data_IF_581743680098
#
_entry.id   IF_581743680098
#
_cell.length_a   1.000
_cell.length_b   1.000
_cell.length_c   1.000
_cell.angle_alpha   90.00
_cell.angle_beta   90.00
_cell.angle_gamma   90.00
#
_symmetry.space_group_name_H-M   'P 1'
#
loop_
_entity.id
_entity.type
_entity.pdbx_description
1 polymer ?
#
# COMPACT_ATOMS: atom_id res chain seq x y z
N UNK A 1 59.23 23.45 -10.83
CA UNK A 1 60.22 22.47 -10.26
C UNK A 1 58.95 21.20 -10.38
N UNK A 2 58.51 20.49 -11.26
CA UNK A 2 58.13 19.45 -11.98
C UNK A 2 58.72 18.15 -11.21
N UNK A 3 57.97 17.41 -10.53
CA UNK A 3 58.46 16.00 -10.57
C UNK A 3 57.15 14.91 -11.10
N UNK A 4 57.44 14.32 -12.47
CA UNK A 4 56.52 13.37 -12.54
C UNK A 4 57.29 11.98 -12.14
N UNK A 5 56.25 10.89 -11.73
CA UNK A 5 56.96 9.61 -11.97
C UNK A 5 55.23 8.71 -11.17
N UNK A 6 55.26 8.31 -12.52
CA UNK A 6 54.93 6.82 -13.57
C UNK A 6 54.28 6.09 -13.02
N UNK A 7 53.38 5.23 -14.14
CA UNK A 7 52.76 4.26 -14.09
C UNK A 7 53.02 2.60 -13.77
N UNK A 8 52.79 2.13 -12.89
CA UNK A 8 52.85 0.65 -13.17
C UNK A 8 51.79 0.10 -13.22
N UNK A 9 51.31 -1.00 -14.27
CA UNK A 9 50.75 -1.76 -14.63
C UNK A 9 51.42 -3.40 -13.49
N UNK A 10 50.23 -3.75 -13.18
CA UNK A 10 50.32 -4.95 -13.41
C UNK A 10 49.20 -5.97 -13.70
N UNK A 11 49.12 -7.46 -14.79
CA UNK A 11 48.56 -7.94 -15.33
C UNK A 11 48.70 -9.56 -14.59
N UNK A 12 47.42 -10.20 -14.80
CA UNK A 12 47.56 -11.43 -15.02
C UNK A 12 47.33 -12.00 -13.71
N UNK A 13 46.67 -13.14 -13.38
CA UNK A 13 46.77 -14.42 -14.31
C UNK A 13 45.20 -14.95 -14.05
N UNK A 14 44.76 -15.44 -15.27
CA UNK A 14 43.74 -16.33 -15.49
C UNK A 14 44.19 -18.02 -15.25
N UNK A 15 43.48 -18.91 -14.59
CA UNK A 15 43.09 -20.14 -14.81
C UNK A 15 42.29 -20.57 -13.50
N UNK A 16 41.52 -21.77 -13.86
CA UNK A 16 41.58 -22.63 -15.01
C UNK A 16 40.25 -23.22 -14.39
N UNK A 17 39.29 -23.73 -14.89
CA UNK A 17 38.60 -24.82 -15.05
C UNK A 17 39.32 -26.02 -14.82
N UNK A 18 38.51 -27.24 -14.00
CA UNK A 18 37.90 -28.47 -14.73
C UNK A 18 36.63 -28.85 -14.41
N UNK A 19 35.93 -29.19 -15.05
CA UNK A 19 34.66 -29.84 -15.16
C UNK A 19 34.65 -31.37 -14.86
N UNK A 20 33.61 -31.58 -13.84
CA UNK A 20 33.63 -33.06 -13.97
C UNK A 20 32.57 -34.01 -12.89
N UNK A 21 31.49 -34.25 -12.67
CA UNK A 21 30.76 -35.07 -13.80
C UNK A 21 29.82 -35.97 -13.10
N UNK A 22 29.12 -36.78 -13.60
CA UNK A 22 27.59 -37.62 -13.32
C UNK A 22 27.08 -37.61 -11.88
N UNK A 23 25.62 -36.87 -12.85
CA UNK A 23 24.77 -38.51 -13.43
C UNK A 23 24.49 -39.65 -12.46
N UNK A 24 23.81 -39.55 -11.66
CA UNK A 24 22.47 -40.94 -11.23
C UNK A 24 21.51 -40.69 -11.34
N UNK A 25 20.72 -41.30 -12.24
CA UNK A 25 19.51 -41.75 -12.07
C UNK A 25 19.10 -42.83 -12.11
N UNK A 26 18.16 -42.63 -11.04
CA UNK A 26 18.01 -44.36 -10.81
C UNK A 26 16.50 -44.69 -10.94
N UNK A 27 15.97 -45.18 -12.37
CA UNK A 27 15.13 -45.44 -12.52
C UNK A 27 14.63 -46.98 -11.29
N UNK A 28 13.01 -46.58 -11.38
CA UNK A 28 12.16 -47.78 -11.21
C UNK A 28 12.01 -48.71 -12.19
N UNK A 29 11.89 -50.04 -11.88
CA UNK A 29 11.38 -50.94 -12.48
C UNK A 29 10.06 -50.61 -11.90
N UNK A 30 9.01 -51.21 -13.15
CA UNK A 30 7.74 -51.69 -13.51
C UNK A 30 7.91 -53.40 -13.76
N UNK A 31 6.61 -53.35 -13.79
CA UNK A 31 5.58 -54.64 -14.57
C UNK A 31 4.42 -54.51 -13.93
N UNK A 32 2.96 -54.84 -14.87
CA UNK A 32 2.40 -54.77 -15.77
C UNK A 32 2.13 -56.50 -15.67
N UNK A 33 1.06 -56.80 -16.12
CA UNK A 33 0.34 -58.29 -16.68
C UNK A 33 -1.32 -58.49 -15.52
N UNK A 34 -2.14 -57.83 -16.37
CA UNK A 34 -2.87 -58.66 -17.33
C UNK A 34 -4.26 -59.57 -16.63
N UNK A 35 -5.30 -59.14 -17.11
CA UNK A 35 -6.05 -59.91 -17.60
C UNK A 35 -7.02 -60.95 -17.08
N UNK A 36 -7.96 -60.61 -16.75
CA UNK A 36 -9.38 -61.99 -16.40
C UNK A 36 -10.80 -61.28 -16.08
N UNK A 37 -11.17 -61.52 -17.35
CA UNK A 37 -12.55 -61.95 -17.76
C UNK A 37 -13.35 -62.77 -16.56
N UNK A 38 -14.59 -62.28 -16.55
CA UNK A 38 -15.42 -63.10 -16.17
C UNK A 38 -16.66 -62.27 -16.23
N UNK A 39 -17.68 -62.84 -16.83
CA UNK A 39 -18.79 -62.49 -17.10
C UNK A 39 -19.88 -63.52 -16.29
N UNK A 40 -20.68 -63.29 -15.45
CA UNK A 40 -21.83 -63.84 -14.73
C UNK A 40 -23.44 -63.07 -14.61
N UNK A 41 -23.86 -63.14 -15.56
CA UNK A 41 -25.37 -63.18 -15.87
C UNK A 41 -26.39 -64.14 -14.43
N UNK A 42 -26.83 -63.55 -13.68
CA UNK A 42 -28.36 -64.67 -13.22
C UNK A 42 -29.19 -63.54 -13.03
N UNK A 43 -30.51 -63.78 -12.67
CA UNK A 43 -31.51 -63.30 -13.68
C UNK A 43 -32.78 -62.73 -12.63
N UNK A 44 -33.25 -61.52 -13.09
CA UNK A 44 -34.37 -61.30 -12.68
C UNK A 44 -35.69 -61.52 -12.05
N UNK A 45 -35.96 -60.78 -11.04
CA UNK A 45 -37.28 -60.91 -10.65
C UNK A 45 -38.18 -59.58 -11.08
N UNK A 46 -39.19 -59.92 -11.88
CA UNK A 46 -39.80 -58.93 -11.92
C UNK A 46 -40.67 -58.59 -10.33
N UNK A 47 -40.66 -57.22 -9.99
CA UNK A 47 -41.61 -57.01 -8.92
C UNK A 47 -42.36 -55.63 -9.14
N UNK A 48 -44.03 -56.09 -9.19
CA UNK A 48 -44.66 -55.41 -9.85
C UNK A 48 -44.68 -53.65 -8.76
N UNK A 49 -44.97 -52.58 -9.71
CA UNK A 49 -44.90 -51.34 -8.91
C UNK A 49 -46.52 -51.22 -8.45
N UNK A 50 -46.80 -50.37 -6.83
CA UNK A 50 -47.86 -49.90 -6.57
C UNK A 50 -47.53 -48.08 -6.72
N UNK A 51 -48.10 -47.90 -7.14
CA UNK A 51 -48.41 -46.47 -7.51
C UNK A 51 -49.34 -45.73 -6.33
N UNK A 52 -48.23 -44.86 -5.74
CA UNK A 52 -48.80 -44.26 -4.70
C UNK A 52 -48.79 -42.84 -5.06
N UNK A 53 -49.65 -42.64 -5.62
CA UNK A 53 -50.06 -40.90 -5.98
C UNK A 53 -49.98 -40.09 -4.23
N UNK A 54 -50.37 -39.37 -4.19
CA UNK A 54 -50.41 -38.24 -3.01
C UNK A 54 -49.17 -37.60 -2.70
N UNK A 55 -48.62 -37.26 -3.34
CA UNK A 55 -47.48 -35.68 -3.55
C UNK A 55 -48.54 -34.53 -2.46
N UNK A 56 -49.17 -34.54 -1.39
CA UNK A 56 -49.78 -33.19 -0.76
C UNK A 56 -49.71 -31.91 -1.49
N UNK A 57 -50.27 -31.11 -1.85
CA UNK A 57 -50.00 -29.87 -2.31
C UNK A 57 -49.85 -28.68 -1.18
N UNK A 58 -50.01 -29.21 0.26
CA UNK A 58 -49.23 -28.15 1.04
C UNK A 58 -47.78 -28.23 1.33
N UNK A 59 -47.00 -29.41 0.98
CA UNK A 59 -45.42 -29.27 1.10
C UNK A 59 -44.64 -28.29 0.32
N UNK A 60 -45.98 -28.10 -1.46
CA UNK A 60 -45.04 -27.08 -2.41
C UNK A 60 -45.81 -25.91 -1.95
N UNK A 61 -46.23 -25.17 -1.47
CA UNK A 61 -47.01 -24.00 -0.37
C UNK A 61 -46.12 -23.74 0.56
N UNK A 62 -45.77 -24.54 1.26
CA UNK A 62 -44.65 -24.52 2.20
C UNK A 62 -43.06 -23.69 2.16
N UNK A 63 -42.46 -24.16 1.06
CA UNK A 63 -41.98 -24.39 0.29
C UNK A 63 -41.57 -23.10 -0.03
N UNK A 64 -42.48 -22.33 -0.97
CA UNK A 64 -42.64 -21.36 -1.58
C UNK A 64 -43.01 -20.31 -0.71
N UNK A 65 -43.63 -20.18 0.11
CA UNK A 65 -43.54 -18.85 1.50
C UNK A 65 -42.18 -18.74 2.18
N UNK A 66 -41.38 -19.45 1.93
CA UNK A 66 -39.98 -18.99 2.57
C UNK A 66 -38.88 -18.30 1.15
N UNK A 67 -39.51 -17.81 0.45
CA UNK A 67 -38.58 -17.08 -0.62
C UNK A 67 -39.38 -15.43 -0.34
N UNK A 68 -39.38 -15.12 0.83
CA UNK A 68 -39.00 -13.53 1.25
C UNK A 68 -37.90 -12.55 0.65
N UNK A 69 -38.28 -11.69 -0.34
CA UNK A 69 -37.26 -11.42 -1.24
C UNK A 69 -36.43 -10.55 0.01
N UNK A 70 -35.21 -11.13 0.47
CA UNK A 70 -34.41 -10.39 1.30
C UNK A 70 -34.60 -8.56 0.62
N UNK A 71 -34.43 -7.95 1.19
CA UNK A 71 -34.04 -6.42 0.37
C UNK A 71 -33.08 -5.73 1.28
N UNK A 72 -32.12 -6.17 0.32
CA UNK A 72 -30.85 -5.61 0.92
C UNK A 72 -30.68 -3.87 0.86
N UNK A 73 -29.94 -3.70 1.96
CA UNK A 73 -29.87 -1.97 1.20
C UNK A 73 -28.11 -1.85 1.05
N UNK A 74 -28.04 -0.79 0.32
CA UNK A 74 -26.87 -0.21 -0.13
C UNK A 74 -26.50 0.98 0.92
N UNK A 75 -25.51 0.88 1.32
CA UNK A 75 -24.75 2.50 1.65
C UNK A 75 -23.09 2.30 1.67
N UNK A 76 -22.71 3.45 2.38
CA UNK A 76 -21.27 3.62 2.03
C UNK A 76 -20.73 2.83 3.79
N UNK A 77 -19.43 2.05 3.16
CA UNK A 77 -19.24 1.25 4.44
C UNK A 77 -17.96 1.23 4.24
N UNK A 78 -17.23 0.71 5.73
CA UNK A 78 -15.49 0.66 5.28
C UNK A 78 -15.38 -1.03 5.81
N UNK A 79 -15.20 -1.80 5.40
CA UNK A 79 -14.98 -3.29 5.74
C UNK A 79 -14.06 -3.36 6.63
N UNK A 80 -13.29 -2.46 7.58
CA UNK A 80 -12.45 -2.68 8.15
C UNK A 80 -13.29 -2.23 9.98
N UNK A 81 -14.37 -1.74 9.57
CA UNK A 81 -14.56 -1.37 10.72
C UNK A 81 -16.59 -1.23 10.68
N UNK A 82 -17.13 -1.76 9.56
CA UNK A 82 -18.85 -2.06 10.10
C UNK A 82 -18.60 -2.88 10.67
N UNK A 83 -20.27 -2.87 11.58
CA UNK A 83 -20.79 -3.64 12.43
C UNK A 83 -21.48 -5.45 11.93
N UNK A 84 -21.63 -6.19 12.31
CA UNK A 84 -21.71 -7.83 12.40
C UNK A 84 -23.41 -7.08 11.36
N UNK A 85 -24.48 -6.37 12.10
CA UNK A 85 -25.53 -5.94 11.87
C UNK A 85 -25.89 -5.51 10.55
N UNK A 86 -24.36 -4.90 10.68
CA UNK A 86 -24.94 -3.92 9.18
C UNK A 86 -24.21 -4.84 8.05
N UNK A 87 -23.31 -5.20 8.27
CA UNK A 87 -22.55 -6.58 7.56
C UNK A 87 -24.59 -7.47 6.93
N UNK A 88 -25.16 -7.70 7.65
CA UNK A 88 -26.73 -8.36 7.73
C UNK A 88 -26.96 -7.73 6.61
N UNK A 89 -27.41 -5.96 7.40
CA UNK A 89 -27.71 -5.48 6.25
C UNK A 89 -27.88 -5.38 4.62
N UNK A 90 -26.91 -5.21 4.61
CA UNK A 90 -25.90 -5.25 3.36
C UNK A 90 -25.74 -6.32 2.56
N UNK A 91 -26.40 -7.37 3.40
CA UNK A 91 -26.97 -8.68 2.33
C UNK A 91 -25.90 -9.69 2.95
N UNK A 92 -25.24 -9.95 3.56
CA UNK A 92 -24.66 -11.17 4.32
C UNK A 92 -25.20 -11.84 5.63
N UNK A 93 -24.73 -13.48 4.95
CA UNK A 93 -25.27 -13.80 6.71
C UNK A 93 -24.98 -13.85 7.57
N UNK A 94 -25.19 -14.17 8.74
CA UNK A 94 -24.84 -13.98 9.99
C UNK A 94 -23.56 -14.43 10.21
N UNK A 95 -23.13 -15.87 9.40
CA UNK A 95 -22.16 -16.69 9.56
C UNK A 95 -20.95 -15.85 8.59
N UNK A 96 -21.38 -15.53 7.56
CA UNK A 96 -20.19 -14.60 6.71
C UNK A 96 -19.96 -13.21 7.54
N UNK A 97 -21.20 -12.76 7.76
CA UNK A 97 -20.84 -11.17 8.70
C UNK A 97 -19.60 -11.43 10.09
N UNK A 98 -19.94 -12.33 11.01
CA UNK A 98 -19.07 -13.55 11.55
C UNK A 98 -17.53 -13.79 11.38
N UNK A 99 -17.64 -14.32 10.57
CA UNK A 99 -16.23 -14.40 9.66
C UNK A 99 -15.34 -13.48 9.37
N UNK A 100 -16.12 -12.20 8.65
CA UNK A 100 -15.60 -10.98 8.38
C UNK A 100 -15.02 -10.13 9.44
N UNK A 101 -15.63 -10.61 10.64
CA UNK A 101 -15.23 -10.07 12.12
C UNK A 101 -14.32 -10.59 12.52
N UNK A 102 -14.16 -12.06 12.75
CA UNK A 102 -12.89 -12.67 13.36
C UNK A 102 -11.89 -12.06 12.66
N UNK A 103 -12.27 -12.26 10.81
CA UNK A 103 -10.91 -12.07 10.32
C UNK A 103 -10.04 -10.42 10.93
N UNK A 104 -11.26 -9.56 11.28
CA UNK A 104 -10.70 -8.62 11.27
C UNK A 104 -10.03 -8.24 12.99
N UNK A 105 -10.86 -9.14 14.11
CA UNK A 105 -10.15 -9.49 15.28
C UNK A 105 -9.32 -10.36 15.17
N UNK A 106 -8.63 -10.93 14.17
CA UNK A 106 -6.89 -12.03 14.20
C UNK A 106 -5.95 -10.85 13.70
N UNK A 107 -6.36 -9.80 13.49
CA UNK A 107 -5.45 -8.63 13.10
C UNK A 107 -5.65 -8.12 11.37
N UNK A 108 -6.61 -8.82 10.57
CA UNK A 108 -7.08 -9.04 9.23
C UNK A 108 -7.19 -7.51 8.81
N UNK A 109 -6.79 -6.92 7.48
CA UNK A 109 -6.98 -5.82 7.53
C UNK A 109 -7.55 -5.69 5.69
N UNK A 110 -8.60 -5.34 5.40
CA UNK A 110 -8.71 -5.05 4.18
C UNK A 110 -7.85 -3.68 3.68
N UNK A 111 -6.67 -4.03 2.70
CA UNK A 111 -5.94 -2.45 2.41
C UNK A 111 -6.71 -1.91 1.39
N UNK A 112 -7.66 -2.65 0.16
CA UNK A 112 -8.04 -2.47 -1.46
C UNK A 112 -9.71 -2.79 -1.04
N UNK A 113 -10.25 -2.11 -2.44
CA UNK A 113 -11.65 -2.91 -2.26
C UNK A 113 -11.44 -4.58 -2.84
N UNK A 114 -10.39 -4.72 -3.43
CA UNK A 114 -9.74 -6.13 -3.98
C UNK A 114 -9.83 -7.15 -2.84
N UNK A 115 -9.00 -6.85 -2.20
CA UNK A 115 -8.85 -7.51 -0.19
C UNK A 115 -10.14 -8.05 -0.19
N UNK A 116 -11.15 -7.13 -0.02
CA UNK A 116 -12.56 -7.44 0.25
C UNK A 116 -13.08 -7.90 -0.47
N UNK A 117 -13.10 -8.10 -1.75
CA UNK A 117 -13.26 -9.32 -2.81
C UNK A 117 -12.68 -10.71 -2.85
N UNK A 118 -11.69 -10.72 -2.67
CA UNK A 118 -10.95 -12.10 -2.34
C UNK A 118 -11.24 -12.62 -1.07
N UNK A 119 -11.99 -12.25 -0.17
CA UNK A 119 -12.67 -12.97 1.40
C UNK A 119 -13.33 -14.01 0.41
N UNK A 120 -12.78 -14.98 0.98
CA UNK A 120 -14.07 -16.22 0.65
C UNK A 120 -15.60 -16.31 1.47
N UNK A 121 -15.55 -15.87 1.72
CA UNK A 121 -17.40 -15.58 2.46
C UNK A 121 -18.00 -14.37 1.39
N UNK A 122 -17.12 -13.24 0.67
CA UNK A 122 -17.41 -12.46 0.15
C UNK A 122 -17.60 -13.00 -1.53
N UNK A 123 -19.23 -13.61 -2.01
CA UNK A 123 -19.43 -13.61 -3.42
C UNK A 123 -19.15 -12.50 -4.05
N UNK A 124 -18.71 -12.72 -5.25
CA UNK A 124 -18.54 -11.74 -6.83
C UNK A 124 -20.01 -11.11 -6.84
N UNK A 125 -21.09 -12.19 -7.19
CA UNK A 125 -22.59 -10.55 -6.91
C UNK A 125 -22.73 -10.36 -6.34
N UNK A 126 -22.03 -10.14 -4.70
CA UNK A 126 -22.52 -9.60 -3.90
C UNK A 126 -21.54 -8.22 -4.19
N UNK A 127 -19.78 -8.72 -4.12
CA UNK A 127 -19.13 -7.87 -3.88
C UNK A 127 -19.76 -6.87 -5.74
N UNK A 128 -19.32 -7.10 -6.70
CA UNK A 128 -20.48 -6.21 -7.93
C UNK A 128 -21.44 -5.13 -7.41
N UNK A 129 -22.33 -5.85 -6.59
CA UNK A 129 -23.01 -4.90 -5.92
C UNK A 129 -22.70 -3.74 -5.18
N UNK A 130 -22.13 -4.19 -4.49
CA UNK A 130 -21.51 -3.18 -3.35
C UNK A 130 -19.82 -2.30 -3.80
N UNK A 131 -19.28 -2.83 -4.35
CA UNK A 131 -17.76 -1.88 -4.91
C UNK A 131 -17.76 -0.70 -4.57
N UNK A 132 -18.82 0.15 -5.39
CA UNK A 132 -19.11 1.23 -5.38
C UNK A 132 -19.13 1.75 -3.90
N UNK A 133 -20.06 1.26 -3.19
CA UNK A 133 -20.11 1.78 -1.66
C UNK A 133 -19.04 1.00 -0.95
N UNK A 134 -18.06 0.26 -0.91
CA UNK A 134 -16.92 0.29 -0.11
C UNK A 134 -16.22 1.45 -0.12
N UNK A 135 -15.95 2.16 1.19
CA UNK A 135 -15.33 3.08 1.33
C UNK A 135 -13.85 2.94 2.27
N UNK A 136 -12.66 2.25 1.91
CA UNK A 136 -11.52 2.20 3.18
C UNK A 136 -10.74 3.68 2.55
N UNK A 137 -10.64 4.82 3.82
CA UNK A 137 -9.91 5.44 3.74
C UNK A 137 -8.32 5.27 3.38
N UNK A 138 -7.71 5.73 2.50
CA UNK A 138 -6.56 6.33 2.46
C UNK A 138 -5.53 6.51 4.03
N UNK A 139 -4.86 5.98 3.84
CA UNK A 139 -3.67 6.32 5.12
C UNK A 139 -3.13 7.69 5.22
N UNK A 140 -3.19 8.77 5.51
CA UNK A 140 -2.61 10.33 5.37
C UNK A 140 -1.58 10.72 5.94
N UNK A 141 0.14 10.29 5.51
CA UNK A 141 1.28 10.44 6.07
C UNK A 141 1.45 11.64 5.99
N UNK A 142 0.87 12.30 6.50
CA UNK A 142 0.76 13.50 7.46
C UNK A 142 1.04 13.46 8.60
N UNK A 143 -0.07 12.31 8.94
CA UNK A 143 -0.83 12.19 10.39
C UNK A 143 -0.18 10.78 10.67
N UNK A 144 -0.35 9.46 10.05
CA UNK A 144 0.14 8.70 10.46
C UNK A 144 1.35 8.67 11.33
N UNK A 145 1.12 7.47 12.70
CA UNK A 145 2.06 7.21 13.38
C UNK A 145 2.92 6.04 12.80
N UNK A 146 3.95 5.65 13.63
CA UNK A 146 5.07 4.56 12.78
C UNK A 146 4.48 3.19 12.74
N UNK A 147 3.38 2.58 14.05
CA UNK A 147 2.72 1.37 13.77
C UNK A 147 1.77 1.88 12.27
N UNK A 148 1.02 2.84 11.90
CA UNK A 148 0.43 2.99 10.75
C UNK A 148 0.95 2.73 9.65
N UNK A 149 2.34 3.64 9.67
CA UNK A 149 3.24 2.96 8.71
C UNK A 149 4.09 1.49 8.44
N UNK A 150 4.24 1.12 9.65
CA UNK A 150 4.59 -0.56 9.52
C UNK A 150 3.86 -1.44 9.00
N UNK A 151 2.36 -1.21 9.16
CA UNK A 151 1.23 -2.03 8.63
C UNK A 151 1.27 -1.80 6.88
N UNK A 152 1.79 -1.01 6.09
CA UNK A 152 2.20 -1.21 4.84
C UNK A 152 2.56 -2.01 4.36
N UNK A 153 2.27 -2.75 2.89
CA UNK A 153 3.16 -3.42 2.50
C UNK A 153 4.42 -3.63 1.80
N UNK A 154 5.50 -3.90 2.48
CA UNK A 154 6.78 -4.20 2.35
C UNK A 154 7.29 -3.11 2.87
N UNK A 155 6.71 -2.41 4.37
CA UNK A 155 6.87 -1.27 5.12
C UNK A 155 7.24 -1.79 6.50
N UNK A 156 8.18 -1.70 7.02
CA UNK A 156 8.77 -2.95 8.76
C UNK A 156 9.39 -1.53 9.29
N UNK A 157 9.48 -1.57 10.53
CA UNK A 157 9.32 -0.74 11.90
C UNK A 157 10.67 -0.06 11.33
N UNK A 158 11.57 -0.50 10.64
CA UNK A 158 12.63 1.12 10.24
C UNK A 158 12.34 1.81 9.28
N UNK A 159 11.79 1.19 8.30
CA UNK A 159 11.13 2.60 7.22
C UNK A 159 10.66 3.49 7.65
N UNK A 160 8.70 2.93 8.60
CA UNK A 160 8.05 3.73 9.69
C UNK A 160 9.14 4.58 10.17
N UNK A 161 9.65 3.90 11.08
CA UNK A 161 10.54 5.54 12.07
C UNK A 161 11.35 6.11 10.64
N UNK A 162 11.95 5.51 9.65
CA UNK A 162 12.26 6.91 8.29
C UNK A 162 11.40 7.55 8.21
N UNK A 163 10.33 6.80 7.81
CA UNK A 163 9.29 7.93 7.42
C UNK A 163 8.76 8.90 8.60
N UNK A 164 8.72 8.61 9.48
CA UNK A 164 8.21 9.82 10.58
C UNK A 164 9.82 10.73 11.08
N UNK A 165 10.72 10.58 10.61
CA UNK A 165 11.79 11.15 11.05
C UNK A 165 11.67 12.71 9.51
N UNK A 166 11.58 11.63 7.97
CA UNK A 166 11.77 12.38 7.02
C UNK A 166 10.86 13.65 7.28
N UNK A 167 9.67 13.16 7.79
CA UNK A 167 8.51 14.04 7.81
C UNK A 167 8.68 14.97 8.67
N UNK A 168 9.45 14.68 9.73
CA UNK A 168 9.76 15.63 10.84
C UNK A 168 11.15 16.88 10.06
N UNK A 169 11.43 16.54 9.18
CA UNK A 169 12.70 17.09 8.72
C UNK A 169 12.05 17.77 8.33
N UNK A 170 11.10 17.77 6.89
CA UNK A 170 10.73 18.30 5.73
C UNK A 170 9.59 19.38 6.26
N UNK A 171 9.22 18.89 7.59
CA UNK A 171 8.10 19.85 7.99
C UNK A 171 6.70 19.59 7.29
N UNK A 172 6.51 18.16 7.22
CA UNK A 172 5.74 17.45 6.07
C UNK A 172 5.71 17.57 5.06
N UNK A 173 5.30 16.39 4.75
CA UNK A 173 4.96 15.66 3.15
C UNK A 173 4.22 16.69 2.17
N UNK A 174 4.62 17.26 1.24
CA UNK A 174 3.61 17.96 -0.23
C UNK A 174 3.39 17.08 -0.81
N UNK A 175 4.06 15.75 -1.03
CA UNK A 175 3.84 15.51 -2.69
C UNK A 175 4.40 13.47 -1.91
N UNK A 176 3.53 12.45 -2.35
CA UNK A 176 3.89 11.24 -1.95
C UNK A 176 5.80 10.92 -2.51
N UNK A 177 6.24 11.54 -3.64
CA UNK A 177 7.35 11.09 -4.47
C UNK A 177 8.07 11.44 -3.03
N UNK A 178 8.34 11.94 -2.69
CA UNK A 178 9.27 12.56 -1.20
C UNK A 178 9.30 11.56 -0.22
N UNK A 179 8.66 10.47 -0.26
CA UNK A 179 8.68 9.05 0.13
C UNK A 179 9.86 8.53 -0.50
N UNK A 180 10.20 8.80 -1.86
CA UNK A 180 11.42 7.96 -2.57
C UNK A 180 12.69 8.58 -2.08
N UNK A 181 12.65 9.53 -1.62
CA UNK A 181 14.12 10.11 -1.11
C UNK A 181 14.82 9.45 0.32
N UNK A 182 13.84 8.61 1.03
CA UNK A 182 14.15 7.99 2.09
C UNK A 182 15.10 6.83 1.47
N UNK A 183 16.58 6.73 2.10
CA UNK A 183 17.62 5.85 1.71
C UNK A 183 16.68 4.42 1.46
N UNK A 184 17.23 3.81 0.49
CA UNK A 184 16.90 2.43 0.21
C UNK A 184 15.38 2.15 0.34
N UNK A 185 14.74 3.06 0.08
CA UNK A 185 12.77 3.10 -0.22
C UNK A 185 13.25 2.89 -1.90
N UNK A 186 12.96 2.06 -2.60
CA UNK A 186 13.18 1.85 -3.54
C UNK A 186 11.53 1.91 -4.08
N UNK A 187 11.54 2.08 -6.00
CA UNK A 187 10.11 1.92 -6.54
C UNK A 187 9.51 1.11 -6.05
N UNK A 188 10.20 -0.29 -5.86
CA UNK A 188 9.24 -1.74 -5.96
C UNK A 188 9.22 -1.58 -4.96
N UNK A 189 9.45 -1.41 -3.61
CA UNK A 189 8.70 -0.95 -2.37
C UNK A 189 7.87 0.01 -2.45
N UNK A 190 8.02 1.35 -2.78
CA UNK A 190 6.78 2.31 -2.85
C UNK A 190 6.07 2.18 -3.79
N UNK A 191 5.67 1.07 -4.95
CA UNK A 191 5.12 0.63 -5.76
C UNK A 191 3.81 0.23 -4.82
N UNK A 192 4.10 -0.71 -3.93
CA UNK A 192 3.27 -1.64 -3.24
C UNK A 192 2.28 -0.88 -2.31
N UNK A 193 2.56 0.36 -1.79
CA UNK A 193 1.65 1.10 -1.02
C UNK A 193 1.27 2.38 -1.16
N UNK A 194 1.90 2.87 -2.78
CA UNK A 194 1.73 4.42 -3.19
C UNK A 194 0.01 5.04 -3.43
N UNK A 195 -0.70 3.70 -3.49
CA UNK A 195 -2.12 3.50 -3.78
C UNK A 195 -3.23 3.61 -2.44
N UNK A 196 -2.31 3.33 -1.53
CA UNK A 196 -3.18 3.26 0.12
C UNK A 196 -2.57 4.28 0.44
N UNK A 197 -1.85 5.26 0.47
CA UNK A 197 -1.83 6.50 1.06
C UNK A 197 -2.00 8.04 0.44
N UNK A 198 -2.07 8.62 1.25
CA UNK A 198 -2.78 10.12 1.05
C UNK A 198 -1.61 11.27 1.70
N UNK A 199 -1.79 12.54 0.63
CA UNK A 199 -1.11 13.88 1.57
C UNK A 199 -1.88 14.54 1.94
N UNK A 200 -2.17 14.55 3.37
CA UNK A 200 -2.70 15.46 3.88
C UNK A 200 -2.53 17.15 3.77
N UNK A 201 -3.32 17.88 4.80
CA UNK A 201 -2.24 19.02 5.24
C UNK A 201 -1.52 18.85 6.02
N UNK A 202 0.24 19.57 5.28
CA UNK A 202 1.10 20.11 6.28
C UNK A 202 1.42 20.81 6.82
N UNK A 203 1.88 21.43 7.78
CA UNK A 203 2.46 22.61 8.37
C UNK A 203 3.23 23.21 7.08
N UNK A 204 3.02 24.29 7.20
CA UNK A 204 4.04 25.49 6.39
C UNK A 204 5.07 25.62 7.01
N UNK A 205 6.07 25.17 6.00
CA UNK A 205 7.87 25.26 6.49
C UNK A 205 8.05 26.88 6.64
N UNK A 206 8.51 26.90 7.79
CA UNK A 206 8.75 28.44 8.30
C UNK A 206 10.10 28.88 8.06
N UNK A 207 10.54 28.80 6.36
CA UNK A 207 11.81 28.95 5.50
C UNK A 207 12.48 30.33 6.13
N UNK A 208 11.46 31.40 6.12
CA UNK A 208 11.31 32.79 6.28
C UNK A 208 11.63 33.53 7.61
N UNK A 209 11.69 33.05 8.54
CA UNK A 209 11.56 32.97 9.86
C UNK A 209 12.49 31.79 11.28
N UNK A 210 12.79 30.83 10.37
CA UNK A 210 13.52 30.04 11.18
C UNK A 210 14.80 30.03 11.38
N UNK A 211 15.51 30.18 12.08
CA UNK A 211 17.08 30.37 12.65
C UNK A 211 18.20 29.41 11.38
N UNK A 212 18.92 29.76 11.02
CA UNK A 212 20.26 28.82 10.72
C UNK A 212 20.14 27.47 11.19
N UNK A 213 20.53 27.55 12.42
CA UNK A 213 20.22 25.93 13.22
C UNK A 213 19.49 25.34 12.81
N UNK A 214 17.97 25.75 12.74
CA UNK A 214 16.87 24.79 12.43
C UNK A 214 16.68 24.84 10.52
N UNK A 215 16.96 25.71 9.81
CA UNK A 215 17.13 25.36 8.57
C UNK A 215 18.00 24.47 8.19
N UNK A 216 18.92 24.36 8.56
CA UNK A 216 20.40 23.19 8.19
C UNK A 216 19.76 21.61 8.16
N UNK A 217 18.67 21.43 9.46
CA UNK A 217 18.07 20.57 9.37
C UNK A 217 16.82 19.78 8.52
N UNK A 218 16.70 20.81 7.69
CA UNK A 218 15.66 20.39 6.20
C UNK A 218 16.57 19.59 5.67
N UNK A 219 15.68 18.72 4.40
CA UNK A 219 16.75 17.78 3.65
C UNK A 219 17.29 18.74 2.48
N UNK A 220 16.42 19.64 2.04
CA UNK A 220 16.91 20.42 0.76
C UNK A 220 17.61 21.63 1.03
N UNK A 221 17.97 21.99 2.23
CA UNK A 221 19.53 22.99 2.83
C UNK A 221 20.23 21.99 3.14
N UNK A 222 20.03 21.42 3.66
CA UNK A 222 21.44 20.61 4.49
C UNK A 222 22.82 20.94 5.32
N UNK A 223 23.01 21.85 4.83
CA UNK A 223 24.15 22.34 5.76
C UNK A 223 23.87 24.04 6.04
N UNK A 224 25.23 24.09 7.22
CA UNK A 224 25.13 25.44 7.65
C UNK A 224 25.64 26.89 6.66
N UNK A 225 26.22 26.65 5.97
CA UNK A 225 26.48 27.45 4.80
C UNK A 225 25.27 28.13 4.25
N UNK A 226 24.28 27.38 3.53
CA UNK A 226 23.37 27.39 2.75
C UNK A 226 22.06 28.09 3.71
N UNK A 227 21.92 27.22 5.01
CA UNK A 227 20.79 27.97 6.09
C UNK A 227 21.16 29.32 6.25
N UNK A 228 22.85 29.97 6.56
CA UNK A 228 23.22 30.97 6.87
C UNK A 228 23.24 31.83 5.76
N UNK A 229 23.15 31.98 4.45
CA UNK A 229 22.97 32.40 3.73
C UNK A 229 21.63 32.86 3.50
N UNK A 230 20.50 31.86 3.50
CA UNK A 230 19.53 32.14 3.48
C UNK A 230 19.05 33.13 4.74
N UNK A 231 19.32 32.91 5.88
CA UNK A 231 19.10 34.19 7.13
C UNK A 231 20.00 35.18 6.50
N UNK A 232 21.01 35.54 5.60
CA UNK A 232 21.67 36.72 5.44
C UNK A 232 20.71 37.51 4.14
N UNK A 233 20.27 36.61 3.40
CA UNK A 233 19.55 37.10 2.17
C UNK A 233 18.32 37.37 2.59
N UNK A 234 17.38 37.24 3.38
CA UNK A 234 16.10 38.02 4.06
C UNK A 234 16.60 39.27 4.70
N UNK A 235 17.38 39.13 5.41
CA UNK A 235 17.78 40.25 6.32
C UNK A 235 18.37 41.45 5.28
N UNK A 236 18.69 41.44 4.38
CA UNK A 236 19.47 41.92 3.35
C UNK A 236 18.50 42.74 2.17
N UNK A 237 17.61 41.36 1.72
CA UNK A 237 16.63 42.18 0.60
C UNK A 237 15.14 42.31 1.24
N UNK A 238 14.18 42.92 0.69
CA UNK A 238 12.97 43.29 0.60
C UNK A 238 12.21 42.05 0.43
N UNK A 239 10.66 41.61 1.34
CA UNK A 239 10.32 40.63 1.49
C UNK A 239 9.70 40.15 0.33
N UNK A 240 9.31 40.85 -0.71
CA UNK A 240 8.85 40.82 -2.02
C UNK A 240 9.74 40.16 -2.93
N UNK A 241 10.83 39.90 -2.61
CA UNK A 241 12.68 38.91 -2.99
C UNK A 241 12.59 37.33 -2.31
N UNK A 242 11.67 37.46 -1.11
CA UNK A 242 11.99 36.16 -0.44
C UNK A 242 10.75 35.51 -0.95
N UNK A 243 11.43 34.39 -1.81
CA UNK A 243 11.25 33.47 -2.65
C UNK A 243 12.05 32.52 -3.20
N UNK A 244 11.93 31.06 -2.69
CA UNK A 244 12.71 30.08 -3.36
C UNK A 244 13.38 30.07 -5.22
N UNK A 245 13.01 30.86 -5.45
CA UNK A 245 14.02 31.65 -7.43
C UNK A 245 14.46 32.58 -6.56
N UNK A 246 14.10 33.60 -5.57
CA UNK A 246 15.27 34.68 -5.39
C UNK A 246 16.62 33.99 -4.69
N UNK A 247 16.12 32.63 -4.17
CA UNK A 247 17.74 32.21 -3.33
C UNK A 247 18.41 31.28 -4.06
N UNK A 248 17.60 30.72 -5.55
CA UNK A 248 18.38 30.22 -6.39
C UNK A 248 19.18 31.45 -7.85
N UNK A 249 18.49 32.64 -7.76
CA UNK A 249 19.15 33.60 -8.58
C UNK A 249 20.23 34.26 -8.12
N UNK A 250 20.18 34.05 -6.48
CA UNK A 250 20.87 34.74 -5.50
C UNK A 250 22.41 33.61 -5.64
N UNK A 251 22.03 32.26 -6.54
CA UNK A 251 23.18 31.29 -5.98
C UNK A 251 23.49 30.38 -4.38
N UNK A 252 22.27 30.77 -3.80
CA UNK A 252 21.90 29.92 -2.88
C UNK A 252 21.94 29.26 -2.34
N UNK A 253 21.04 28.19 -3.47
CA UNK A 253 20.19 27.36 -3.76
C UNK A 253 20.99 26.73 -5.16
N UNK A 254 21.45 25.86 -5.78
CA UNK A 254 21.31 24.82 -6.48
C UNK A 254 19.80 24.70 -7.35
N UNK A 255 19.91 24.84 -9.00
CA UNK A 255 18.93 24.48 -9.47
C UNK A 255 17.97 23.09 -8.92
N UNK A 256 18.55 22.09 -8.39
CA UNK A 256 17.73 20.59 -8.16
C UNK A 256 17.25 21.34 -6.44
N UNK A 257 17.86 21.82 -5.47
CA UNK A 257 17.35 22.16 -4.43
C UNK A 257 16.13 22.85 -4.30
N UNK A 258 16.03 23.92 -5.34
CA UNK A 258 15.50 24.83 -5.09
C UNK A 258 13.83 24.35 -5.94
N UNK A 259 13.61 23.60 -6.85
CA UNK A 259 12.53 22.32 -7.63
C UNK A 259 12.31 22.01 -6.08
N UNK A 260 13.22 20.65 -5.57
CA UNK A 260 12.23 20.43 -4.44
C UNK A 260 12.02 21.43 -3.32
N UNK A 261 12.57 22.26 -2.89
CA UNK A 261 12.44 23.27 -1.51
C UNK A 261 10.88 23.80 -2.54
N UNK A 262 10.67 24.38 -3.64
CA UNK A 262 9.36 24.87 -4.09
C UNK A 262 8.24 23.82 -3.96
N UNK A 263 8.36 22.55 -4.18
CA UNK A 263 7.19 21.71 -4.08
C UNK A 263 7.05 21.61 -2.17
N UNK A 264 7.21 22.02 -1.49
CA UNK A 264 7.35 22.53 -0.35
C UNK A 264 6.18 23.70 0.41
N UNK A 265 4.99 23.03 1.17
CA UNK A 265 4.42 24.22 1.58
C UNK A 265 4.95 25.13 2.59
N UNK A 266 5.46 26.10 1.44
CA UNK A 266 6.27 27.45 2.43
C UNK A 266 5.63 28.18 3.04
N UNK A 267 5.42 29.02 4.22
CA UNK A 267 4.75 29.86 5.24
C UNK A 267 4.66 31.42 4.91
N UNK A 268 3.81 31.87 3.47
CA UNK A 268 3.39 33.43 3.45
C UNK A 268 3.84 34.05 4.13
N UNK A 269 5.26 34.82 4.39
CA UNK A 269 4.80 36.01 5.48
C UNK A 269 4.41 37.48 5.05
N UNK A 270 3.37 37.09 4.16
CA UNK A 270 2.67 38.59 4.26
C UNK A 270 1.60 38.51 5.56
N UNK A 271 1.86 39.53 6.06
CA UNK A 271 1.16 40.14 7.02
C UNK A 271 -0.24 41.31 6.19
N UNK A 272 -1.47 40.37 6.40
CA UNK A 272 -2.54 41.26 5.95
C UNK A 272 -2.38 42.46 6.74
N UNK A 273 -1.51 43.49 5.95
CA UNK A 273 -2.39 45.07 6.13
C UNK A 273 -3.50 45.33 6.00
N UNK A 274 -4.35 44.55 6.96
CA UNK A 274 -5.96 45.08 6.93
C UNK A 274 -6.21 45.58 8.16
N UNK A 275 -6.14 46.98 7.41
CA UNK A 275 -7.21 47.97 8.26
C UNK A 275 -6.41 48.65 9.66
N UNK A 276 -6.02 49.78 9.43
CA UNK A 276 -6.34 50.62 10.49
C UNK A 276 -7.94 51.86 9.54
#
# INVERSE_FOLDING_TARGET
VYVSVDEASDQAVVSGVPVSGKSDVRRLPGESVSAGNARQQVPGKKTVIARKQGVRPEAAAAVAAAIVPRTYENFRFNPNVVSVNDLRRLGFSLKQAESIDNYRKKGGKFRRKEDFAKSYVVADSVYCRLEKYIDIPLLDINRADSAEFDALPGIGGYFAAKMVEYRSRLGGYSCKEQLMEIYHLDNDKYSRFCDLITVGESRPFRLWTMPADSLKLHPYIRNWKTANAIVLYRDNNPRELWTVEGLRNAGILDNAAAVRLSRCRIEHVFKNVAGN
#
